data_IF_474143207544
#
_entry.id   IF_474143207544
#
_cell.length_a   1.000
_cell.length_b   1.000
_cell.length_c   1.000
_cell.angle_alpha   90.00
_cell.angle_beta   90.00
_cell.angle_gamma   90.00
#
_symmetry.space_group_name_H-M   'P 1'
#
loop_
_entity.id
_entity.type
_entity.pdbx_description
1 polymer ?
#
# COMPACT_ATOMS: atom_id res chain seq x y z
N UNK A 1 -15.77 -28.77 16.07
CA UNK A 1 -14.68 -27.78 15.66
C UNK A 1 -14.98 -27.90 13.92
N UNK A 2 -15.23 -28.87 13.21
CA UNK A 2 -15.39 -28.46 11.48
C UNK A 2 -16.40 -27.32 11.21
N UNK A 3 -17.71 -27.21 12.12
CA UNK A 3 -18.58 -26.68 12.20
C UNK A 3 -18.48 -25.06 11.52
N UNK A 4 -18.18 -24.76 12.90
CA UNK A 4 -17.77 -23.68 13.37
C UNK A 4 -16.71 -22.87 12.19
N UNK A 5 -15.70 -23.65 11.71
CA UNK A 5 -14.87 -23.30 10.78
C UNK A 5 -15.24 -23.31 9.75
N UNK A 6 -16.51 -24.11 9.16
CA UNK A 6 -17.07 -24.17 7.86
C UNK A 6 -18.07 -22.80 7.66
N UNK A 7 -18.79 -22.50 8.67
CA UNK A 7 -19.43 -21.04 8.79
C UNK A 7 -18.44 -19.98 8.43
N UNK A 8 -17.66 -19.75 9.29
CA UNK A 8 -16.51 -18.53 9.06
C UNK A 8 -16.36 -18.39 8.40
N UNK A 9 -15.61 -19.42 7.68
CA UNK A 9 -15.47 -19.67 5.74
C UNK A 9 -16.21 -19.05 4.64
N UNK A 10 -17.55 -19.36 5.11
CA UNK A 10 -18.91 -19.17 3.97
C UNK A 10 -19.06 -17.77 3.89
N UNK A 11 -18.90 -17.30 5.41
CA UNK A 11 -18.89 -15.76 5.90
C UNK A 11 -17.77 -15.06 4.89
N UNK A 12 -16.62 -15.60 5.23
CA UNK A 12 -15.59 -14.66 4.39
C UNK A 12 -16.16 -14.55 3.29
N UNK A 13 -16.18 -16.02 2.43
CA UNK A 13 -16.59 -15.87 0.69
C UNK A 13 -17.89 -15.07 0.32
N UNK A 14 -18.76 -14.67 1.21
CA UNK A 14 -19.63 -14.09 1.22
C UNK A 14 -19.39 -12.53 0.91
N UNK A 15 -17.99 -12.14 2.18
CA UNK A 15 -17.95 -10.64 2.33
C UNK A 15 -17.29 -10.41 0.88
N UNK A 16 -16.32 -11.54 0.83
CA UNK A 16 -15.69 -11.42 -0.47
C UNK A 16 -16.34 -11.28 -2.25
N UNK A 17 -16.88 -12.12 -1.98
CA UNK A 17 -17.66 -11.90 -3.42
C UNK A 17 -18.44 -10.82 -3.08
N UNK A 18 -19.81 -9.94 -2.37
CA UNK A 18 -20.40 -8.80 -2.18
C UNK A 18 -19.55 -8.02 -2.86
N UNK A 19 -17.96 -7.99 -1.87
CA UNK A 19 -16.65 -6.86 -1.89
C UNK A 19 -16.38 -6.65 -3.49
N UNK A 20 -16.49 -7.56 -4.10
CA UNK A 20 -15.52 -8.06 -5.49
C UNK A 20 -16.90 -7.61 -6.27
N UNK A 21 -18.35 -7.49 -6.11
CA UNK A 21 -19.57 -7.15 -6.94
C UNK A 21 -19.26 -5.46 -6.71
N UNK A 22 -19.12 -5.27 -5.76
CA UNK A 22 -19.22 -3.66 -5.08
C UNK A 22 -18.43 -2.75 -5.83
N UNK A 23 -16.92 -3.30 -5.83
CA UNK A 23 -15.97 -2.77 -6.55
C UNK A 23 -15.83 -3.17 -7.62
N UNK A 24 -16.39 -4.20 -8.56
CA UNK A 24 -16.56 -4.53 -9.64
C UNK A 24 -17.34 -3.81 -10.81
N UNK A 25 -18.64 -3.38 -10.09
CA UNK A 25 -19.80 -3.03 -10.48
C UNK A 25 -19.28 -1.48 -11.65
N UNK A 26 -18.58 -0.70 -10.67
CA UNK A 26 -18.38 0.74 -11.95
C UNK A 26 -17.04 1.30 -11.79
N UNK A 27 -16.21 0.06 -12.04
CA UNK A 27 -14.84 0.06 -11.91
C UNK A 27 -14.02 0.72 -13.50
N UNK A 28 -14.91 0.60 -14.58
CA UNK A 28 -14.42 1.02 -15.90
C UNK A 28 -15.26 2.02 -16.24
N UNK A 29 -16.07 2.48 -15.58
CA UNK A 29 -17.11 3.52 -15.83
C UNK A 29 -16.42 4.84 -16.02
N UNK A 30 -16.17 5.00 -15.08
CA UNK A 30 -15.57 6.60 -14.58
C UNK A 30 -14.20 6.46 -15.33
N UNK A 31 -14.36 7.76 -16.32
CA UNK A 31 -13.61 8.89 -16.91
C UNK A 31 -11.86 8.83 -16.21
N UNK A 32 -11.04 9.11 -16.42
CA UNK A 32 -9.37 8.88 -15.47
C UNK A 32 -9.45 10.02 -15.06
N UNK A 33 -9.16 10.01 -13.91
CA UNK A 33 -8.86 11.76 -12.89
C UNK A 33 -7.59 11.84 -13.32
N UNK A 34 -7.11 12.91 -12.82
CA UNK A 34 -5.81 13.79 -13.70
C UNK A 34 -4.57 12.76 -12.90
N UNK A 35 -4.65 12.16 -11.65
CA UNK A 35 -3.25 11.63 -11.70
C UNK A 35 -3.39 10.14 -11.91
N UNK A 36 -4.35 9.69 -12.29
CA UNK A 36 -4.41 8.40 -13.20
C UNK A 36 -4.49 8.19 -14.49
N UNK A 37 -4.45 9.88 -15.27
CA UNK A 37 -3.20 10.12 -16.46
C UNK A 37 -2.37 10.59 -16.00
N UNK A 38 -1.41 10.42 -14.83
CA UNK A 38 -0.06 10.49 -14.53
C UNK A 38 0.55 8.95 -14.58
N UNK A 39 -0.21 8.18 -14.06
CA UNK A 39 -0.38 6.69 -13.88
C UNK A 39 0.17 6.14 -15.02
N UNK A 40 -1.24 6.43 -16.29
CA UNK A 40 -1.21 6.11 -17.47
C UNK A 40 0.30 6.28 -18.20
N UNK A 41 0.88 7.60 -18.07
CA UNK A 41 1.58 7.91 -18.73
C UNK A 41 3.03 7.11 -18.35
N UNK A 42 3.78 7.16 -16.77
CA UNK A 42 4.17 6.92 -15.98
C UNK A 42 4.77 4.93 -16.68
N UNK A 43 3.65 4.54 -16.33
CA UNK A 43 3.48 3.02 -16.48
C UNK A 43 3.55 2.61 -18.45
N UNK A 44 3.75 3.26 -19.10
CA UNK A 44 3.84 2.99 -20.40
C UNK A 44 5.25 2.62 -20.58
N UNK A 45 6.37 2.98 -20.12
CA UNK A 45 7.75 2.61 -19.99
C UNK A 45 7.78 1.49 -19.70
N UNK A 46 8.93 0.46 -20.47
CA UNK A 46 8.65 -0.94 -19.67
C UNK A 46 9.91 -0.94 -18.14
N UNK A 47 10.61 -1.71 -17.45
CA UNK A 47 11.59 -1.62 -16.76
C UNK A 47 12.41 -0.68 -16.90
N UNK A 48 13.19 -0.98 -18.01
CA UNK A 48 14.46 -0.31 -18.28
C UNK A 48 13.79 1.40 -18.77
N UNK A 49 12.86 1.56 -19.13
CA UNK A 49 12.13 2.91 -19.83
C UNK A 49 12.38 3.48 -18.44
N UNK A 50 11.61 2.84 -17.43
CA UNK A 50 11.26 3.71 -16.06
C UNK A 50 12.52 3.49 -15.22
N UNK A 51 13.57 2.62 -14.93
CA UNK A 51 14.71 3.09 -14.91
C UNK A 51 14.95 4.34 -15.06
N UNK A 52 15.27 4.62 -16.94
CA UNK A 52 16.02 5.21 -17.17
C UNK A 52 15.60 6.75 -16.97
N UNK A 53 13.72 6.85 -16.68
CA UNK A 53 13.41 8.08 -16.38
C UNK A 53 13.68 8.30 -15.01
N UNK A 54 13.87 7.31 -14.02
CA UNK A 54 14.13 8.00 -12.41
C UNK A 54 15.87 8.54 -12.41
N UNK A 55 16.55 7.79 -13.65
CA UNK A 55 17.79 8.67 -13.65
C UNK A 55 18.09 9.64 -13.95
N UNK A 56 16.91 9.92 -14.95
CA UNK A 56 17.08 11.30 -15.36
C UNK A 56 16.09 12.21 -14.93
N UNK A 57 15.45 11.72 -13.80
CA UNK A 57 14.38 12.60 -13.26
C UNK A 57 14.49 12.00 -11.41
N UNK A 58 15.99 12.47 -11.08
CA UNK A 58 15.84 11.96 -9.75
C UNK A 58 14.86 12.84 -8.41
N UNK A 59 14.57 14.05 -8.92
CA UNK A 59 13.57 14.19 -7.68
C UNK A 59 12.17 14.11 -7.94
N UNK A 60 11.98 13.12 -9.04
CA UNK A 60 10.61 12.62 -8.86
C UNK A 60 10.60 11.78 -7.91
N UNK A 61 9.56 11.89 -6.70
CA UNK A 61 9.15 11.28 -5.53
C UNK A 61 8.05 10.47 -5.18
N UNK A 62 8.18 9.50 -6.47
CA UNK A 62 7.26 8.28 -6.36
C UNK A 62 7.78 7.15 -6.73
N UNK A 63 7.65 6.20 -5.90
CA UNK A 63 8.39 4.75 -5.63
C UNK A 63 7.69 3.77 -6.90
N UNK A 64 8.88 3.09 -7.34
CA UNK A 64 8.36 2.53 -8.59
C UNK A 64 7.85 1.48 -9.08
N UNK A 65 7.50 0.77 -8.14
CA UNK A 65 6.96 -0.83 -8.30
C UNK A 65 5.32 -0.87 -8.41
N UNK A 66 4.33 0.55 -8.31
CA UNK A 66 2.99 0.29 -8.47
C UNK A 66 3.32 0.77 -10.40
N UNK A 67 3.84 1.61 -11.05
CA UNK A 67 3.98 1.29 -12.37
C UNK A 67 4.71 0.51 -13.47
N UNK A 68 6.06 -0.35 -12.35
CA UNK A 68 6.10 -1.64 -13.18
C UNK A 68 5.24 -2.86 -13.15
N UNK A 69 4.41 -2.81 -12.18
CA UNK A 69 2.96 -3.92 -12.03
C UNK A 69 2.32 -3.24 -12.84
N UNK A 70 1.69 -2.25 -13.09
CA UNK A 70 0.68 -1.74 -13.58
C UNK A 70 0.94 -1.44 -15.29
N UNK A 71 2.50 -1.61 -15.80
CA UNK A 71 2.96 -1.77 -16.76
C UNK A 71 2.72 -3.18 -17.79
N UNK A 72 2.45 -3.98 -16.55
CA UNK A 72 1.93 -5.25 -17.34
C UNK A 72 0.55 -5.93 -18.09
N UNK A 73 0.18 -4.68 -18.07
CA UNK A 73 -1.21 -4.29 -18.72
C UNK A 73 -1.42 -3.75 -19.83
N UNK A 74 0.37 -3.03 -20.30
CA UNK A 74 0.00 -2.38 -21.27
C UNK A 74 -0.44 -3.28 -22.77
N UNK A 75 -0.52 -2.61 -23.29
CA UNK A 75 -0.53 -1.23 -24.37
C UNK A 75 -2.17 -0.73 -23.77
N UNK A 76 -3.10 -1.00 -22.68
CA UNK A 76 -3.87 -0.25 -22.08
C UNK A 76 -4.80 0.03 -23.10
N UNK A 77 -5.55 -0.85 -23.74
CA UNK A 77 -6.80 -0.43 -24.52
C UNK A 77 -7.66 0.16 -23.93
N UNK A 78 -8.10 -0.04 -23.19
CA UNK A 78 -9.28 0.53 -22.55
C UNK A 78 -8.23 1.28 -21.24
N UNK A 79 -7.80 1.92 -20.77
CA UNK A 79 -7.33 2.82 -20.22
C UNK A 79 -7.82 2.83 -18.55
N UNK A 80 -8.71 3.15 -18.59
CA UNK A 80 -10.04 3.03 -17.49
C UNK A 80 -9.87 1.87 -16.82
N UNK A 81 -10.36 1.11 -17.43
CA UNK A 81 -10.14 -0.54 -16.95
C UNK A 81 -8.66 -1.00 -16.62
N UNK A 82 -7.89 -0.79 -17.27
CA UNK A 82 -6.81 -1.65 -17.25
C UNK A 82 -5.96 -0.96 -16.39
N UNK A 83 -5.82 0.40 -15.78
CA UNK A 83 -5.56 1.02 -15.05
C UNK A 83 -5.85 0.30 -13.74
N UNK A 84 -6.76 0.09 -13.29
CA UNK A 84 -7.83 0.39 -12.64
C UNK A 84 -7.84 -1.90 -11.84
N UNK A 85 -7.36 -2.61 -13.01
CA UNK A 85 -7.07 -4.08 -12.54
C UNK A 85 -6.49 -4.45 -10.98
N UNK A 86 -5.43 -3.95 -10.87
CA UNK A 86 -4.68 -4.10 -9.89
C UNK A 86 -4.99 -3.79 -8.42
N UNK A 87 -5.13 -2.63 -8.25
CA UNK A 87 -6.31 -1.45 -7.45
C UNK A 87 -7.76 -2.45 -6.93
N UNK A 88 -8.06 -3.04 -7.67
CA UNK A 88 -9.28 -3.94 -7.91
C UNK A 88 -9.05 -5.28 -7.47
N UNK A 89 -8.07 -5.64 -7.72
CA UNK A 89 -7.35 -6.82 -7.22
C UNK A 89 -7.11 -7.08 -5.86
N UNK A 90 -6.34 -6.09 -5.41
CA UNK A 90 -5.86 -5.98 -4.14
C UNK A 90 -6.92 -5.08 -2.92
N UNK A 91 -7.55 -4.38 -3.43
CA UNK A 91 -8.71 -3.85 -3.03
C UNK A 91 -9.65 -4.94 -2.09
N UNK A 92 -10.06 -5.83 -3.07
CA UNK A 92 -10.84 -7.01 -3.28
C UNK A 92 -10.55 -7.71 -2.15
N UNK A 93 -9.04 -8.54 -2.38
CA UNK A 93 -8.22 -9.22 -1.32
C UNK A 93 -7.97 -8.67 0.51
N UNK A 94 -7.80 -7.19 0.18
CA UNK A 94 -7.88 -6.77 1.23
C UNK A 94 -8.84 -6.86 2.72
N UNK A 95 -10.18 -7.62 2.04
CA UNK A 95 -11.64 -7.99 2.61
C UNK A 95 -10.98 -9.25 3.46
N UNK A 96 -10.37 -10.57 3.19
CA UNK A 96 -10.21 -11.69 4.16
C UNK A 96 -8.84 -10.94 4.66
N UNK A 97 -7.88 -10.30 3.95
CA UNK A 97 -7.48 -10.23 5.02
C UNK A 97 -7.31 -9.02 6.36
N UNK A 98 -7.82 -8.53 6.02
CA UNK A 98 -8.71 -7.31 7.19
C UNK A 98 -9.07 -8.97 8.78
N UNK A 99 -10.05 -9.82 7.77
CA UNK A 99 -10.70 -10.11 8.95
C UNK A 99 -9.51 -11.35 9.51
N UNK A 100 -8.58 -12.02 8.67
CA UNK A 100 -6.73 -12.62 9.02
C UNK A 100 -6.50 -11.44 10.00
N UNK A 101 -6.18 -10.20 10.21
CA UNK A 101 -5.33 -9.53 10.78
C UNK A 101 -6.21 -9.17 12.24
N UNK A 102 -8.03 -9.26 12.19
CA UNK A 102 -8.37 -8.18 13.46
C UNK A 102 -8.48 -10.12 14.01
N UNK A 103 -8.57 -11.13 13.14
CA UNK A 103 -9.08 -12.27 14.40
C UNK A 103 -7.49 -12.61 15.00
N UNK A 104 -6.34 -11.95 14.51
CA UNK A 104 -4.92 -12.05 15.69
C UNK A 104 -5.17 -10.95 16.96
N UNK A 105 -6.19 -9.96 16.90
CA UNK A 105 -7.00 -9.45 18.25
C UNK A 105 -7.72 -9.96 18.53
N UNK A 106 -8.57 -10.41 18.28
CA UNK A 106 -9.67 -10.99 18.62
C UNK A 106 -10.85 -11.59 17.29
N UNK A 107 -10.90 -12.98 17.76
CA UNK A 107 -12.31 -13.95 16.66
C UNK A 107 -13.01 -12.62 16.42
N UNK A 108 -13.78 -12.57 18.08
CA UNK A 108 -15.31 -11.45 17.61
C UNK A 108 -15.53 -10.46 16.37
N UNK A 109 -14.32 -9.60 16.87
CA UNK A 109 -14.20 -8.15 15.47
C UNK A 109 -13.31 -8.75 14.61
N UNK A 110 -13.19 -9.87 14.16
CA UNK A 110 -13.02 -10.28 12.54
C UNK A 110 -13.75 -10.21 11.60
N UNK A 111 -15.53 -10.71 11.87
CA UNK A 111 -16.61 -10.91 11.27
C UNK A 111 -16.93 -8.93 10.74
N UNK A 112 -17.16 -8.34 11.90
CA UNK A 112 -17.41 -7.02 11.78
C UNK A 112 -16.27 -6.10 11.43
N UNK A 113 -14.75 -6.46 11.39
CA UNK A 113 -13.85 -5.92 10.49
C UNK A 113 -14.17 -6.04 8.66
N UNK A 114 -14.42 -7.47 8.71
CA UNK A 114 -14.60 -7.87 7.41
C UNK A 114 -15.75 -7.26 6.73
N UNK A 115 -17.09 -7.33 7.20
CA UNK A 115 -18.20 -6.86 7.01
C UNK A 115 -17.93 -5.40 6.71
N UNK A 116 -17.69 -4.42 7.47
CA UNK A 116 -17.38 -3.20 7.66
C UNK A 116 -16.38 -2.58 6.06
N UNK A 117 -15.37 -3.26 5.91
CA UNK A 117 -14.42 -2.85 4.73
C UNK A 117 -15.46 -3.68 3.73
N UNK A 118 -15.82 -4.73 3.51
CA UNK A 118 -16.55 -4.93 2.31
C UNK A 118 -17.31 -3.69 1.59
N UNK A 119 -18.37 -3.17 2.49
CA UNK A 119 -19.12 -2.61 2.59
C UNK A 119 -18.92 -0.44 2.64
N UNK A 120 -17.46 -0.54 3.10
CA UNK A 120 -16.91 0.86 3.26
C UNK A 120 -16.83 1.40 1.58
N UNK A 121 -17.47 2.46 2.00
CA UNK A 121 -17.69 3.32 0.34
C UNK A 121 -16.29 4.24 -0.09
N UNK A 122 -15.65 4.50 1.04
CA UNK A 122 -14.11 5.01 0.91
C UNK A 122 -13.15 3.91 0.27
N UNK A 123 -13.01 2.81 0.92
CA UNK A 123 -12.43 1.63 0.18
C UNK A 123 -12.91 1.02 -1.15
N UNK A 124 -14.27 1.02 -1.30
CA UNK A 124 -14.72 1.18 -2.80
C UNK A 124 -13.91 1.68 -3.23
N UNK A 125 -13.72 3.36 -3.32
CA UNK A 125 -13.66 4.45 -4.35
C UNK A 125 -12.01 3.59 -4.63
N UNK A 126 -11.52 3.93 -3.63
CA UNK A 126 -9.48 3.56 -3.42
C UNK A 126 -9.58 2.10 -4.67
N UNK A 127 -10.16 1.43 -4.96
CA UNK A 127 -9.83 -0.25 -5.14
C UNK A 127 -10.86 0.12 -6.44
N UNK A 128 -11.39 1.17 -7.13
CA UNK A 128 -11.28 1.57 -8.27
C UNK A 128 -10.84 2.62 -8.80
N UNK A 129 -9.86 3.52 -7.76
CA UNK A 129 -8.96 4.41 -8.83
C UNK A 129 -7.25 3.73 -9.36
N UNK A 130 -7.28 3.99 -10.36
CA UNK A 130 -5.83 3.22 -10.66
C UNK A 130 -4.22 4.27 -10.41
N UNK A 131 -4.42 4.05 -8.77
CA UNK A 131 -3.60 4.77 -7.82
C UNK A 131 -3.20 3.29 -6.99
N UNK A 132 -2.05 4.05 -6.51
CA UNK A 132 -1.68 2.34 -5.45
C UNK A 132 -1.88 2.21 -3.85
N UNK A 133 -3.25 3.00 -3.82
CA UNK A 133 -3.99 3.18 -2.75
C UNK A 133 -3.89 1.44 -1.60
N UNK A 134 -5.06 0.80 -2.57
CA UNK A 134 -5.52 -0.59 -2.09
C UNK A 134 -4.12 -1.67 -1.91
N UNK A 135 -3.49 -1.43 -3.09
CA UNK A 135 -2.69 -1.98 -2.86
C UNK A 135 -1.55 -1.87 -1.51
N UNK A 136 -1.41 -0.72 -1.53
CA UNK A 136 -0.82 -0.15 -0.06
C UNK A 136 -1.56 -0.73 0.86
N UNK A 137 -2.91 -0.63 0.87
CA UNK A 137 -3.93 -1.08 2.22
C UNK A 137 -3.46 -2.55 2.51
N UNK A 138 -3.56 -3.46 1.19
CA UNK A 138 -3.31 -4.70 1.61
C UNK A 138 -2.14 -5.11 2.18
N UNK A 139 -0.62 -4.47 1.56
CA UNK A 139 0.77 -4.85 1.60
C UNK A 139 0.55 -4.52 3.15
N UNK A 140 0.02 -3.45 3.91
CA UNK A 140 0.21 -2.70 5.21
C UNK A 140 -0.33 -3.75 6.09
N UNK A 141 -1.47 -3.99 5.84
CA UNK A 141 -2.12 -4.77 6.60
C UNK A 141 -1.74 -6.34 6.86
N UNK A 142 -1.20 -6.86 5.83
CA UNK A 142 0.21 -8.15 5.30
C UNK A 142 1.04 -8.25 6.49
N UNK A 143 1.73 -6.64 5.99
CA UNK A 143 2.83 -6.58 7.11
C UNK A 143 2.49 -6.74 8.95
N UNK A 144 1.66 -6.16 9.04
CA UNK A 144 1.11 -6.19 10.05
C UNK A 144 0.49 -7.45 11.21
N UNK A 145 -0.17 -8.13 10.22
CA UNK A 145 -0.39 -9.41 10.24
C UNK A 145 0.76 -10.31 10.65
N UNK A 146 1.60 -10.45 9.93
CA UNK A 146 2.94 -11.44 10.30
C UNK A 146 3.57 -10.55 11.61
N UNK A 147 3.84 -9.08 11.42
CA UNK A 147 3.99 -8.44 12.85
C UNK A 147 3.41 -9.18 14.08
N UNK A 148 2.15 -9.48 14.68
CA UNK A 148 1.54 -9.65 15.01
C UNK A 148 1.36 -11.25 15.16
N UNK A 149 1.78 -12.45 14.27
CA UNK A 149 2.10 -13.50 14.68
C UNK A 149 3.60 -13.90 15.28
N UNK A 150 4.78 -12.85 14.97
CA UNK A 150 5.71 -12.54 15.27
C UNK A 150 5.64 -12.18 17.30
N UNK A 151 5.03 -11.27 17.43
CA UNK A 151 4.60 -10.65 18.62
C UNK A 151 4.04 -12.30 19.24
N UNK A 152 3.35 -12.61 18.93
CA UNK A 152 2.68 -13.90 20.02
C UNK A 152 3.38 -15.09 19.30
N UNK A 153 4.27 -15.48 18.90
CA UNK A 153 5.12 -16.85 18.95
C UNK A 153 6.52 -16.47 18.96
N UNK A 154 7.37 -15.73 18.99
CA UNK A 154 8.48 -14.95 19.28
C UNK A 154 9.13 -15.93 17.83
N UNK A 155 8.68 -16.52 16.66
CA UNK A 155 9.37 -17.51 15.50
C UNK A 155 10.00 -16.00 14.82
N UNK A 156 11.11 -16.08 14.50
CA UNK A 156 11.94 -14.95 13.89
C UNK A 156 12.07 -15.50 12.37
N UNK A 157 10.81 -16.16 11.23
CA UNK A 157 10.79 -16.53 10.59
C UNK A 157 9.51 -16.03 9.90
N UNK A 158 8.66 -15.44 10.53
CA UNK A 158 7.92 -13.88 10.58
C UNK A 158 8.73 -12.29 10.53
N UNK A 159 9.59 -12.17 11.01
CA UNK A 159 10.05 -10.84 11.09
C UNK A 159 10.61 -10.99 9.38
N UNK A 160 11.27 -11.68 8.83
CA UNK A 160 11.58 -11.60 7.62
C UNK A 160 10.51 -11.50 6.66
N UNK A 161 9.37 -12.15 7.08
CA UNK A 161 7.89 -11.79 5.79
C UNK A 161 7.58 -10.30 6.33
N UNK A 162 7.44 -9.69 7.42
CA UNK A 162 7.11 -8.13 7.88
C UNK A 162 8.71 -7.56 7.62
N UNK A 163 10.07 -7.71 6.79
CA UNK A 163 10.72 -6.76 6.67
C UNK A 163 10.27 -7.05 5.21
N UNK A 164 10.23 -8.31 4.34
CA UNK A 164 9.53 -8.33 2.92
C UNK A 164 8.26 -7.18 2.86
N UNK A 165 7.47 -7.60 3.42
CA UNK A 165 6.06 -6.80 3.21
C UNK A 165 6.14 -5.38 3.43
N UNK A 166 6.85 -4.68 4.22
CA UNK A 166 7.06 -3.28 4.75
C UNK A 166 8.22 -2.78 3.93
N UNK A 167 9.25 -3.45 2.93
CA UNK A 167 10.14 -2.75 2.11
C UNK A 167 9.04 -2.73 0.73
N UNK A 168 7.97 -3.72 0.16
CA UNK A 168 7.65 -3.99 -0.93
C UNK A 168 6.58 -2.81 -0.97
N UNK A 169 6.23 -2.47 0.70
CA UNK A 169 5.04 -1.30 0.96
C UNK A 169 6.55 0.36 0.81
N UNK A 170 7.42 0.12 0.67
CA UNK A 170 8.20 1.24 0.72
C UNK A 170 8.44 1.72 -0.82
N UNK A 171 8.48 0.60 -1.32
CA UNK A 171 8.77 0.59 -3.08
C UNK A 171 7.49 0.74 -3.57
N UNK A 172 6.12 0.87 -3.24
CA UNK A 172 5.06 1.23 -3.30
C UNK A 172 4.59 3.08 -3.37
N UNK A 173 4.87 3.26 -1.89
CA UNK A 173 4.52 4.45 -1.79
C UNK A 173 5.74 5.07 -0.58
N UNK A 174 6.44 6.53 -0.92
CA UNK A 174 7.45 6.51 0.44
C UNK A 174 6.44 7.08 1.73
N UNK A 175 5.16 7.25 1.48
CA UNK A 175 3.91 8.14 2.22
C UNK A 175 4.21 6.27 3.47
N UNK A 176 4.34 5.49 3.42
CA UNK A 176 4.24 4.38 4.02
C UNK A 176 5.17 4.07 5.44
N UNK A 177 6.56 5.37 4.95
CA UNK A 177 7.25 5.02 6.28
C UNK A 177 6.82 5.41 7.66
N UNK A 178 5.85 6.37 8.07
CA UNK A 178 5.11 6.75 9.03
C UNK A 178 4.38 5.88 9.51
N UNK A 179 3.69 4.93 8.52
CA UNK A 179 3.05 3.56 9.05
C UNK A 179 4.14 2.28 9.16
N UNK A 180 5.08 2.27 8.71
CA UNK A 180 6.35 1.71 9.29
C UNK A 180 6.87 1.84 10.26
N UNK A 181 7.31 3.51 10.95
CA UNK A 181 7.50 3.63 11.78
C UNK A 181 6.46 2.98 13.19
N UNK A 182 5.18 3.47 12.70
CA UNK A 182 4.09 4.09 13.98
C UNK A 182 3.93 2.53 14.26
N UNK A 183 3.72 1.50 13.20
CA UNK A 183 3.51 0.17 13.94
C UNK A 183 4.38 -0.78 14.30
N UNK A 184 5.85 -0.40 15.17
CA UNK A 184 6.54 -0.45 16.16
C UNK A 184 6.60 -0.26 17.39
N UNK A 185 5.38 0.98 17.53
CA UNK A 185 4.68 0.87 18.71
C UNK A 185 3.90 -0.46 18.93
N UNK A 186 3.41 -1.61 18.44
CA UNK A 186 2.94 -2.88 18.51
C UNK A 186 3.75 -3.26 19.09
N UNK A 187 5.54 -3.10 19.43
CA UNK A 187 6.39 -3.94 20.55
C UNK A 187 5.82 -4.19 21.94
N UNK A 188 5.30 -3.11 22.51
CA UNK A 188 5.20 -2.63 23.83
C UNK A 188 3.60 -3.15 24.18
N UNK A 189 2.66 -4.19 23.08
CA UNK A 189 1.33 -4.28 22.30
C UNK A 189 1.93 -5.93 23.33
N UNK A 190 1.16 -6.32 24.46
CA UNK A 190 1.38 -7.72 24.93
C UNK A 190 -0.06 -8.47 25.19
N UNK A 191 -0.36 -9.28 24.09
CA UNK A 191 -1.31 -9.48 24.27
C UNK A 191 -1.77 -10.72 25.27
N UNK A 192 -0.84 -11.38 25.43
CA UNK A 192 -0.90 -12.42 27.20
C UNK A 192 0.02 -11.99 27.87
N UNK A 193 -0.60 -11.73 29.14
CA UNK A 193 0.40 -11.92 30.35
C UNK A 193 1.74 -12.19 30.37
N UNK A 194 1.54 -13.66 29.69
CA UNK A 194 2.52 -14.52 29.39
C UNK A 194 3.44 -14.13 28.33
N UNK A 195 3.29 -13.12 27.82
CA UNK A 195 4.00 -12.92 26.11
C UNK A 195 5.59 -12.01 26.11
N UNK A 196 6.53 -12.86 25.65
CA UNK A 196 7.47 -12.56 26.10
C UNK A 196 7.87 -11.22 25.82
N UNK A 197 8.87 -10.65 26.55
CA UNK A 197 9.07 -8.93 26.54
C UNK A 197 9.71 -8.87 24.96
N UNK A 198 10.22 -7.67 23.87
CA UNK A 198 10.75 -7.47 22.69
C UNK A 198 12.05 -7.90 22.86
N UNK A 199 12.84 -8.84 22.38
CA UNK A 199 14.01 -9.26 22.16
C UNK A 199 14.90 -7.75 21.68
N UNK A 200 15.63 -6.87 21.97
CA UNK A 200 16.36 -5.47 20.98
C UNK A 200 16.60 -5.95 20.38
N UNK A 201 17.24 -7.62 19.98
CA UNK A 201 17.93 -8.17 18.89
C UNK A 201 17.02 -8.48 17.68
N UNK A 202 15.42 -8.70 18.15
CA UNK A 202 14.52 -8.71 17.16
C UNK A 202 14.41 -7.46 16.37
N UNK A 203 14.17 -5.88 17.46
CA UNK A 203 14.07 -4.81 16.59
C UNK A 203 15.14 -4.45 15.71
N UNK A 204 16.46 -4.81 16.42
CA UNK A 204 17.39 -4.39 15.58
C UNK A 204 17.53 -5.55 14.05
N UNK A 205 17.14 -6.77 14.26
CA UNK A 205 17.40 -7.64 12.81
C UNK A 205 16.09 -6.87 12.06
N UNK A 206 14.88 -6.51 12.69
CA UNK A 206 13.68 -6.06 11.65
C UNK A 206 14.40 -5.15 11.12
N UNK A 207 14.63 -3.76 11.77
CA UNK A 207 15.27 -2.84 11.13
C UNK A 207 16.31 -2.83 9.66
N UNK A 208 17.29 -4.08 10.23
CA UNK A 208 18.45 -4.15 9.69
C UNK A 208 18.04 -4.95 7.89
N UNK A 209 17.19 -5.67 8.02
CA UNK A 209 16.27 -6.53 7.09
C UNK A 209 15.67 -5.15 6.33
N UNK A 210 14.67 -4.21 6.66
CA UNK A 210 14.11 -3.31 5.84
C UNK A 210 15.42 -2.37 5.29
N UNK A 211 15.95 -2.11 5.93
CA UNK A 211 17.50 -1.46 5.55
C UNK A 211 18.07 -1.76 4.55
N UNK A 212 18.27 -3.06 4.55
CA UNK A 212 18.72 -4.11 3.37
C UNK A 212 18.14 -3.87 2.09
N UNK A 213 16.98 -4.62 2.28
CA UNK A 213 15.86 -4.34 1.16
C UNK A 213 15.88 -3.22 0.52
N UNK A 214 16.04 -1.71 0.88
CA UNK A 214 15.17 -0.74 0.45
C UNK A 214 16.93 0.21 0.04
N UNK A 215 17.90 -0.59 0.53
CA UNK A 215 19.33 0.16 0.78
C UNK A 215 19.66 0.25 -1.00
N UNK A 216 19.62 -0.46 -2.32
CA UNK A 216 19.88 -0.66 -3.40
C UNK A 216 18.99 0.56 -4.22
N UNK A 217 17.99 1.32 -4.23
CA UNK A 217 16.56 1.76 -4.71
C UNK A 217 17.59 3.50 -3.63
N UNK A 218 17.67 3.30 -2.64
CA UNK A 218 18.03 4.44 -1.75
C UNK A 218 19.66 4.86 -2.34
N UNK A 219 20.04 4.05 -2.42
CA UNK A 219 21.80 4.27 -3.30
C UNK A 219 21.91 4.48 -4.78
N UNK A 220 20.43 4.10 -5.54
CA UNK A 220 20.09 4.34 -6.42
C UNK A 220 19.88 5.98 -7.27
N UNK A 221 19.35 5.97 -6.38
CA UNK A 221 18.51 7.68 -5.63
C UNK A 221 19.38 8.58 -5.77
N UNK A 222 20.39 8.34 -4.91
CA UNK A 222 21.76 9.25 -3.75
C UNK A 222 22.74 9.17 -5.14
N UNK A 223 23.09 8.15 -5.54
CA UNK A 223 24.40 8.43 -6.93
C UNK A 223 23.38 9.00 -7.94
N UNK A 224 22.22 8.84 -8.09
CA UNK A 224 21.85 10.10 -9.47
C UNK A 224 21.37 11.02 -8.88
N UNK A 225 21.44 11.70 -7.66
CA UNK A 225 20.23 12.88 -7.41
C UNK A 225 21.63 14.32 -8.04
N UNK A 226 21.17 14.95 -8.66
CA UNK A 226 22.19 16.02 -8.98
C UNK A 226 22.01 17.36 -8.15
N UNK A 227 21.21 17.12 -7.11
CA UNK A 227 20.62 19.07 -6.81
C UNK A 227 19.48 19.45 -7.68
N UNK A 228 18.67 19.03 -8.43
CA UNK A 228 17.92 19.31 -8.68
C UNK A 228 16.77 19.93 -7.85
N UNK A 229 15.81 21.26 -8.06
CA UNK A 229 15.09 21.37 -6.90
C UNK A 229 13.77 20.22 -7.08
N UNK A 230 13.68 19.82 -5.55
CA UNK A 230 12.75 18.53 -5.25
C UNK A 230 11.06 19.34 -5.90
N UNK A 231 10.77 20.44 -6.29
CA UNK A 231 9.47 21.09 -6.80
C UNK A 231 10.30 22.15 -7.81
N UNK A 232 9.86 21.47 -9.04
CA UNK A 232 9.83 22.67 -10.05
C UNK A 232 9.16 24.43 -9.33
N UNK A 233 9.70 25.12 -9.55
CA UNK A 233 8.85 25.88 -8.67
C UNK A 233 7.79 26.53 -10.02
N UNK A 234 6.72 25.79 -9.87
CA UNK A 234 5.56 26.33 -10.59
C UNK A 234 5.43 28.01 -10.48
N UNK A 235 6.45 28.95 -11.93
CA UNK A 235 6.60 29.73 -12.46
C UNK A 235 4.57 30.42 -12.39
N UNK A 236 4.22 30.04 -11.47
CA UNK A 236 2.91 31.32 -11.34
C UNK A 236 3.14 32.57 -10.93
N UNK A 237 3.46 32.89 -12.55
CA UNK A 237 3.49 34.36 -12.36
C UNK A 237 1.64 34.80 -12.22
N UNK A 238 1.28 34.49 -11.21
CA UNK A 238 0.20 35.29 -10.88
C UNK A 238 0.89 36.57 -9.82
N UNK A 239 0.90 37.51 -10.08
CA UNK A 239 1.11 38.70 -9.24
C UNK A 239 -0.13 38.98 -7.97
N UNK A 240 -0.07 37.90 -7.28
CA UNK A 240 -0.92 38.33 -6.04
C UNK A 240 -0.23 38.78 -5.38
N UNK A 241 -0.34 40.47 -5.37
CA UNK A 241 -0.06 41.39 -4.83
C UNK A 241 -0.86 41.47 -3.77
N UNK A 242 -0.77 41.30 -2.55
CA UNK A 242 -1.93 41.67 -1.47
C UNK A 242 -2.97 42.92 -1.91
N UNK A 243 -2.67 43.64 -2.35
CA UNK A 243 -3.29 45.06 -3.29
C UNK A 243 -4.40 44.47 -3.91
N UNK A 244 -4.14 43.66 -4.88
CA UNK A 244 -4.84 42.85 -6.20
C UNK A 244 -5.77 42.48 -5.36
N UNK A 245 -5.85 41.54 -3.90
CA UNK A 245 -7.08 41.41 -3.53
C UNK A 245 -7.70 42.16 -2.49
N UNK A 246 -7.91 43.14 -2.55
CA UNK A 246 -8.50 44.30 -1.57
C UNK A 246 -9.26 45.67 -2.76
N UNK A 247 -8.37 45.22 -3.90
CA UNK A 247 -9.25 46.18 -4.82
C UNK A 247 -10.36 45.55 -5.94
N UNK A 248 -10.52 44.63 -5.27
CA UNK A 248 -12.17 44.03 -5.83
C UNK A 248 -13.17 44.94 -5.70
#
# INVERSE_FOLDING_TARGET
>A
MSYVKRKEILVVMFCLLIGFVLRFYTFDQKSLWIDEIHTFNDSRDDFRGQIKFYKENPSYLHPPLFFILTHQLHPFTKPERDLRIIPLIFGTLSIPMIYLLARQFSPLIAFPCALSLAFMTYHISLSQDGRSYSLLMFLGMTGLYFFIKHLKTSKKEYLLLVALFFSVLFYTSYSSIPFVVLSQMLWFYRPDEEAKKPNLSSILILNGLIFVFCLPWILFLVLNYRGQPLVHPYEFKVSLSFWNMLSG
#
